data_IF_032212971284
#
_entry.id   IF_032212971284
#
_cell.length_a   1.000
_cell.length_b   1.000
_cell.length_c   1.000
_cell.angle_alpha   90.00
_cell.angle_beta   90.00
_cell.angle_gamma   90.00
#
_symmetry.space_group_name_H-M   'P 1'
#
loop_
_entity.id
_entity.type
_entity.pdbx_description
1 polymer ?
#
# COMPACT_ATOMS: atom_id res chain seq x y z
N UNK A 1 24.03 31.41 3.76
CA UNK A 1 23.30 29.97 3.63
C UNK A 1 24.66 29.27 3.39
N UNK A 2 25.06 27.82 4.08
CA UNK A 2 26.01 27.80 3.55
C UNK A 2 25.83 25.77 3.49
N UNK A 3 25.56 25.12 2.20
CA UNK A 3 25.27 24.02 1.97
C UNK A 3 26.20 22.96 2.68
N UNK A 4 27.79 23.69 2.82
CA UNK A 4 28.29 23.10 3.72
C UNK A 4 27.60 22.71 5.36
N UNK A 5 27.73 23.42 5.85
CA UNK A 5 27.36 23.72 7.24
C UNK A 5 25.76 22.35 7.36
N UNK A 6 24.55 22.72 6.22
CA UNK A 6 23.89 22.04 5.68
C UNK A 6 23.97 20.30 6.42
N UNK A 7 24.88 19.76 5.18
CA UNK A 7 25.57 18.61 4.99
C UNK A 7 25.91 18.10 6.42
N UNK A 8 27.03 18.77 7.10
CA UNK A 8 27.40 18.80 8.25
C UNK A 8 25.91 18.27 9.21
N UNK A 9 25.42 18.90 9.47
CA UNK A 9 24.12 18.85 10.37
C UNK A 9 23.65 17.57 10.18
N UNK A 10 23.23 17.33 8.66
CA UNK A 10 22.66 16.33 8.44
C UNK A 10 23.35 14.79 8.68
N UNK A 11 24.78 15.27 8.52
CA UNK A 11 25.76 13.82 8.67
C UNK A 11 25.57 13.36 10.20
N UNK A 12 25.43 14.28 10.92
CA UNK A 12 25.49 14.12 12.67
C UNK A 12 23.72 13.73 12.83
N UNK A 13 22.81 14.13 12.27
CA UNK A 13 21.49 13.61 12.44
C UNK A 13 21.70 12.51 11.94
N UNK A 14 22.28 11.73 10.79
CA UNK A 14 22.03 10.78 10.31
C UNK A 14 22.93 9.39 10.97
N UNK A 15 24.28 10.20 11.34
CA UNK A 15 24.71 9.12 12.58
C UNK A 15 24.33 9.02 14.34
N UNK A 16 23.94 9.84 14.61
CA UNK A 16 22.74 9.78 15.41
C UNK A 16 21.49 8.93 15.58
N UNK A 17 21.26 9.35 14.62
CA UNK A 17 19.83 8.57 14.11
C UNK A 17 19.56 6.94 15.00
N UNK A 18 20.67 6.37 14.75
CA UNK A 18 19.98 5.10 15.64
C UNK A 18 19.82 4.59 16.83
N UNK A 19 20.35 6.15 17.70
CA UNK A 19 20.45 6.35 19.01
C UNK A 19 18.79 6.83 19.76
N UNK A 20 18.18 7.40 18.60
CA UNK A 20 17.16 8.42 18.83
C UNK A 20 15.82 6.74 18.58
N UNK A 21 14.94 6.80 19.52
CA UNK A 21 14.02 6.32 19.76
C UNK A 21 12.63 6.26 18.36
N UNK A 22 12.32 7.41 18.44
CA UNK A 22 11.44 7.69 17.27
C UNK A 22 12.37 7.54 15.79
N UNK A 23 13.29 7.67 15.29
CA UNK A 23 14.75 7.13 14.25
C UNK A 23 13.83 5.65 14.50
N UNK A 24 14.51 5.06 15.48
CA UNK A 24 14.06 3.46 14.99
C UNK A 24 12.52 2.88 14.67
N UNK A 25 11.73 3.59 15.62
CA UNK A 25 10.20 3.77 15.17
C UNK A 25 10.00 3.86 13.83
N UNK A 26 11.00 4.74 12.86
CA UNK A 26 10.23 5.53 11.59
C UNK A 26 10.64 4.47 10.85
N UNK A 27 12.01 3.66 11.02
CA UNK A 27 12.55 2.51 10.31
C UNK A 27 11.85 1.22 10.60
N UNK A 28 11.99 1.06 11.93
CA UNK A 28 11.17 -0.39 12.33
C UNK A 28 9.54 -0.52 11.78
N UNK A 29 8.71 0.15 12.30
CA UNK A 29 7.67 0.27 12.17
C UNK A 29 7.05 0.24 11.02
N UNK A 30 7.59 0.43 9.73
CA UNK A 30 6.90 0.11 8.47
C UNK A 30 7.17 -1.48 7.98
N UNK A 31 7.84 -1.59 8.48
CA UNK A 31 8.86 -2.61 7.74
C UNK A 31 7.71 -3.98 8.64
N UNK A 32 7.72 -3.95 10.18
CA UNK A 32 6.74 -4.59 11.33
C UNK A 32 5.92 -4.81 10.90
N UNK A 33 4.81 -3.71 9.81
CA UNK A 33 3.68 -3.17 9.71
C UNK A 33 3.64 -4.16 8.21
N UNK A 34 4.66 -3.76 7.39
CA UNK A 34 4.44 -4.48 6.15
C UNK A 34 4.46 -6.21 6.08
N UNK A 35 5.41 -6.76 6.94
CA UNK A 35 5.72 -7.83 7.61
C UNK A 35 4.42 -8.73 8.48
N UNK A 36 3.62 -7.94 8.99
CA UNK A 36 2.73 -8.07 10.28
C UNK A 36 1.43 -8.85 8.72
N UNK A 37 0.88 -7.71 8.16
CA UNK A 37 0.00 -7.61 6.97
C UNK A 37 0.72 -8.55 6.03
N UNK A 38 1.21 -8.91 5.65
CA UNK A 38 1.63 -10.36 4.45
C UNK A 38 1.91 -11.26 5.33
N UNK A 39 2.02 -11.47 6.52
CA UNK A 39 1.88 -12.94 6.92
C UNK A 39 1.09 -13.21 7.51
N UNK A 40 0.12 -12.28 8.43
CA UNK A 40 -0.82 -12.45 9.03
C UNK A 40 -2.02 -12.29 8.58
N UNK A 41 -2.09 -11.53 7.59
CA UNK A 41 -3.40 -11.42 6.50
C UNK A 41 -3.13 -11.85 5.37
N UNK A 42 -2.02 -12.05 4.76
CA UNK A 42 -2.50 -13.06 4.14
C UNK A 42 -2.16 -14.48 4.37
N UNK A 43 -1.98 -15.00 5.13
CA UNK A 43 -2.16 -16.50 5.85
C UNK A 43 -3.74 -16.51 6.40
N UNK A 44 -4.25 -15.24 7.42
CA UNK A 44 -5.74 -15.68 7.92
C UNK A 44 -6.64 -15.01 6.72
N UNK A 45 -6.62 -14.46 5.87
CA UNK A 45 -7.44 -14.30 4.75
C UNK A 45 -7.02 -15.56 3.42
N UNK A 46 -5.96 -15.78 3.26
CA UNK A 46 -5.80 -17.02 2.27
C UNK A 46 -6.10 -18.49 2.72
N UNK A 47 -8.00 -18.70 2.90
CA UNK A 47 -8.67 -19.64 2.86
C UNK A 47 -8.61 -20.52 2.31
N UNK A 48 -8.57 -21.77 1.81
CA UNK A 48 -8.73 -22.88 1.05
C UNK A 48 -9.40 -22.53 0.37
N UNK A 49 -8.25 -22.60 -0.90
CA UNK A 49 -9.39 -22.17 -2.56
C UNK A 49 -10.43 -23.48 -2.84
N UNK A 50 -11.46 -22.54 -3.07
CA UNK A 50 -12.91 -23.08 -2.86
C UNK A 50 -13.44 -23.04 -4.36
N UNK A 51 -13.67 -24.29 -4.99
CA UNK A 51 -14.20 -25.06 -6.05
C UNK A 51 -15.91 -24.85 -5.93
N UNK A 52 -16.45 -24.34 -6.85
CA UNK A 52 -18.06 -24.75 -6.52
C UNK A 52 -18.07 -25.79 -7.92
N UNK A 53 -18.84 -26.66 -8.03
CA UNK A 53 -19.37 -27.57 -9.37
C UNK A 53 -20.86 -27.59 -9.19
N UNK A 54 -21.32 -27.63 -10.40
CA UNK A 54 -22.46 -27.80 -10.92
C UNK A 54 -22.61 -28.97 -11.61
N UNK A 55 -22.39 -30.43 -11.26
CA UNK A 55 -22.15 -31.92 -11.69
C UNK A 55 -23.70 -32.55 -12.25
N UNK A 56 -24.12 -32.49 -13.73
CA UNK A 56 -25.59 -32.89 -14.25
C UNK A 56 -25.32 -33.88 -14.46
N UNK A 57 -24.06 -35.13 -14.08
CA UNK A 57 -23.68 -36.35 -14.35
C UNK A 57 -22.95 -37.25 -13.31
N UNK A 58 -23.00 -36.75 -12.55
CA UNK A 58 -22.56 -37.61 -11.31
C UNK A 58 -20.94 -38.03 -11.94
N UNK A 59 -20.15 -36.96 -12.46
CA UNK A 59 -18.95 -37.34 -12.98
C UNK A 59 -17.79 -37.61 -12.14
N UNK A 60 -16.93 -37.97 -12.38
CA UNK A 60 -15.78 -38.61 -11.95
C UNK A 60 -14.88 -37.52 -11.44
N UNK A 61 -14.85 -36.43 -12.30
CA UNK A 61 -14.27 -35.19 -12.00
C UNK A 61 -14.88 -34.64 -10.11
N UNK A 62 -15.73 -34.75 -10.12
CA UNK A 62 -15.87 -34.15 -8.87
C UNK A 62 -15.51 -35.00 -7.80
N UNK A 63 -16.04 -36.19 -8.03
CA UNK A 63 -15.56 -37.74 -7.04
C UNK A 63 -13.93 -37.40 -6.57
N UNK A 64 -12.91 -36.90 -7.82
CA UNK A 64 -11.65 -36.65 -7.64
C UNK A 64 -10.86 -35.95 -6.48
N UNK A 65 -12.34 -34.29 -7.23
CA UNK A 65 -11.81 -32.80 -7.07
C UNK A 65 -11.72 -33.21 -5.48
N UNK A 66 -13.22 -33.99 -4.70
CA UNK A 66 -13.34 -33.89 -3.27
C UNK A 66 -12.25 -34.59 -2.26
N UNK A 67 -11.09 -35.61 -3.20
CA UNK A 67 -10.02 -36.29 -2.80
C UNK A 67 -9.20 -35.27 -2.53
N UNK A 68 -9.37 -33.60 -2.88
CA UNK A 68 -7.87 -33.11 -3.07
C UNK A 68 -7.79 -32.19 -1.67
N UNK A 69 -7.13 -32.56 -0.76
CA UNK A 69 -7.55 -32.22 0.44
C UNK A 69 -6.58 -30.60 0.34
N UNK A 70 -5.98 -29.97 -0.47
CA UNK A 70 -5.85 -28.32 -0.78
C UNK A 70 -7.18 -27.78 -1.75
N UNK A 71 -8.02 -28.08 -1.79
CA UNK A 71 -9.47 -27.41 -2.27
C UNK A 71 -10.22 -27.48 -1.77
N UNK A 72 -11.02 -27.21 -1.63
CA UNK A 72 -12.62 -26.93 -0.98
C UNK A 72 -13.38 -27.61 -1.80
N UNK A 73 -14.34 -28.08 -2.20
CA UNK A 73 -15.23 -28.76 -2.95
C UNK A 73 -16.63 -28.26 -2.70
N UNK A 74 -17.34 -27.42 -2.91
CA UNK A 74 -18.83 -27.26 -2.88
C UNK A 74 -19.59 -27.53 -4.18
N UNK A 75 -20.64 -28.59 -4.04
CA UNK A 75 -21.54 -28.86 -4.95
C UNK A 75 -23.07 -28.06 -4.75
N UNK A 76 -23.19 -27.71 -5.96
CA UNK A 76 -24.53 -27.05 -6.36
C UNK A 76 -25.60 -27.70 -6.81
N UNK A 77 -26.74 -27.35 -6.66
CA UNK A 77 -28.21 -28.16 -7.87
C UNK A 77 -27.93 -27.65 -9.17
N UNK A 78 -27.91 -26.15 -9.58
CA UNK A 78 -28.49 -25.74 -10.38
C UNK A 78 -26.80 -24.73 -10.99
N UNK A 79 -27.19 -24.16 -11.64
CA UNK A 79 -26.11 -22.47 -12.46
C UNK A 79 -26.43 -21.10 -11.34
N UNK A 80 -27.87 -20.84 -11.23
CA UNK A 80 -28.10 -19.93 -10.73
C UNK A 80 -27.83 -19.64 -8.96
N UNK A 81 -27.29 -20.85 -8.73
CA UNK A 81 -27.04 -21.04 -7.22
C UNK A 81 -25.73 -20.83 -7.11
N UNK A 82 -25.11 -21.23 -8.22
CA UNK A 82 -23.67 -21.60 -8.29
C UNK A 82 -22.89 -20.04 -8.47
N UNK A 83 -23.73 -19.36 -9.34
CA UNK A 83 -23.25 -18.55 -9.95
C UNK A 83 -23.35 -16.95 -8.85
N UNK A 84 -24.52 -17.23 -7.83
CA UNK A 84 -24.81 -16.81 -6.92
C UNK A 84 -23.66 -16.63 -5.58
N UNK A 85 -23.50 -17.99 -5.63
CA UNK A 85 -22.29 -18.58 -4.68
C UNK A 85 -21.35 -18.17 -5.30
N UNK A 86 -20.35 -17.93 -6.61
CA UNK A 86 -20.01 -17.07 -6.83
C UNK A 86 -19.46 -15.72 -6.51
N UNK A 87 -20.97 -15.00 -7.15
CA UNK A 87 -20.82 -13.73 -6.99
C UNK A 87 -20.72 -13.16 -5.40
N UNK A 88 -21.09 -14.18 -4.50
CA UNK A 88 -21.40 -13.59 -3.18
C UNK A 88 -20.07 -13.97 -2.25
N UNK A 89 -18.90 -14.42 -3.08
CA UNK A 89 -17.34 -14.85 -2.65
C UNK A 89 -17.34 -16.02 -1.87
N UNK A 90 -18.17 -16.91 -2.07
CA UNK A 90 -18.64 -18.27 -1.20
C UNK A 90 -17.54 -19.63 -1.92
N UNK A 91 -17.24 -18.95 -3.01
CA UNK A 91 -16.08 -19.68 -4.15
C UNK A 91 -15.57 -19.17 -4.78
N UNK A 92 -14.31 -19.35 -4.86
CA UNK A 92 -13.50 -18.58 -6.01
C UNK A 92 -13.28 -18.83 -7.76
N UNK A 93 -13.95 -20.35 -7.78
CA UNK A 93 -14.52 -20.50 -9.32
C UNK A 93 -15.31 -21.39 -8.93
N UNK A 94 -16.19 -21.49 -9.85
CA UNK A 94 -17.62 -21.89 -10.08
C UNK A 94 -17.19 -22.75 -11.71
N UNK A 95 -17.90 -23.95 -11.53
CA UNK A 95 -17.84 -25.10 -13.02
C UNK A 95 -18.86 -25.59 -12.78
N UNK A 96 -19.48 -25.67 -14.69
CA UNK A 96 -20.68 -26.53 -15.03
C UNK A 96 -20.12 -27.59 -15.41
N UNK A 97 -20.43 -28.83 -15.26
CA UNK A 97 -19.92 -30.13 -15.72
C UNK A 97 -21.17 -30.94 -16.71
N UNK A 98 -21.41 -30.92 -18.24
CA UNK A 98 -22.33 -30.95 -18.46
C UNK A 98 -22.88 -32.77 -18.00
N UNK A 99 -24.20 -33.34 -18.55
CA UNK A 99 -24.60 -34.83 -18.06
C UNK A 99 -23.30 -35.43 -18.90
N UNK A 100 -22.92 -36.56 -18.66
CA UNK A 100 -21.65 -37.88 -19.51
C UNK A 100 -20.44 -36.91 -19.63
N UNK A 101 -20.24 -35.70 -19.15
CA UNK A 101 -19.01 -35.45 -19.48
C UNK A 101 -17.58 -36.00 -19.30
N UNK A 102 -17.80 -37.57 -18.75
CA UNK A 102 -16.12 -38.12 -18.49
C UNK A 102 -16.31 -38.61 -20.05
N UNK A 103 -17.91 -39.36 -20.49
CA UNK A 103 -17.88 -39.50 -21.91
C UNK A 103 -16.96 -39.06 -22.89
N UNK A 104 -17.57 -37.88 -22.90
CA UNK A 104 -17.18 -36.71 -24.38
C UNK A 104 -15.84 -36.04 -23.64
N UNK A 105 -15.17 -36.49 -22.53
CA UNK A 105 -13.44 -35.59 -22.23
C UNK A 105 -12.96 -37.08 -22.65
N UNK A 106 -13.60 -38.63 -23.11
CA UNK A 106 -12.59 -39.53 -23.65
C UNK A 106 -13.02 -39.64 -25.00
N UNK A 107 -13.46 -38.99 -25.51
CA UNK A 107 -14.18 -39.09 -27.06
C UNK A 107 -13.56 -37.93 -27.87
N UNK A 108 -12.70 -37.31 -27.32
CA UNK A 108 -11.84 -36.85 -28.03
C UNK A 108 -12.55 -35.17 -28.58
N UNK A 109 -14.08 -35.60 -28.16
CA UNK A 109 -14.72 -33.87 -28.43
C UNK A 109 -14.19 -32.21 -28.11
N UNK A 110 -14.67 -31.52 -28.63
CA UNK A 110 -13.85 -30.07 -28.54
C UNK A 110 -15.31 -29.71 -27.08
N UNK A 111 -14.63 -29.97 -25.71
CA UNK A 111 -16.20 -29.92 -24.72
C UNK A 111 -15.79 -27.73 -24.12
N UNK A 112 -17.08 -27.18 -24.56
CA UNK A 112 -16.91 -25.73 -23.89
C UNK A 112 -17.42 -26.26 -22.36
N UNK A 113 -16.08 -25.51 -21.56
CA UNK A 113 -16.95 -25.64 -19.92
C UNK A 113 -16.85 -24.05 -19.82
N UNK A 114 -18.56 -23.76 -19.43
CA UNK A 114 -18.52 -22.32 -18.18
C UNK A 114 -17.94 -22.24 -17.07
N UNK A 115 -16.76 -21.87 -17.04
CA UNK A 115 -16.07 -21.28 -15.24
C UNK A 115 -16.94 -19.99 -15.00
N UNK A 116 -17.27 -19.52 -14.05
CA UNK A 116 -17.60 -18.10 -13.19
C UNK A 116 -16.27 -18.50 -12.63
N UNK A 117 -15.74 -16.82 -12.18
CA UNK A 117 -14.39 -17.09 -11.26
C UNK A 117 -14.71 -15.78 -10.34
N UNK A 118 -14.79 -15.73 -9.17
CA UNK A 118 -15.52 -14.19 -8.37
C UNK A 118 -14.28 -13.07 -8.34
N UNK A 119 -14.54 -11.94 -8.45
CA UNK A 119 -14.14 -11.16 -8.92
C UNK A 119 -12.79 -10.41 -8.10
N UNK A 120 -12.61 -11.06 -6.78
CA UNK A 120 -11.96 -10.11 -5.60
C UNK A 120 -10.99 -11.84 -5.00
N UNK A 121 -10.76 -13.17 -6.04
CA UNK A 121 -10.58 -14.44 -5.63
C UNK A 121 -8.78 -13.84 -5.87
N UNK A 122 -7.81 -14.32 -4.95
CA UNK A 122 -6.50 -14.38 -5.24
C UNK A 122 -5.82 -14.68 -6.45
N UNK A 123 -4.75 -14.70 -6.80
CA UNK A 123 -4.38 -15.20 -7.79
C UNK A 123 -3.84 -16.41 -7.97
N UNK A 124 -3.39 -16.34 -6.76
CA UNK A 124 -2.44 -18.23 -6.56
C UNK A 124 -3.71 -18.99 -6.48
N UNK A 125 -5.10 -18.65 -5.56
CA UNK A 125 -6.09 -19.73 -5.70
C UNK A 125 -6.46 -19.93 -7.07
N UNK A 126 -6.71 -18.93 -8.04
CA UNK A 126 -6.89 -18.81 -9.29
C UNK A 126 -6.01 -19.79 -9.66
N UNK A 127 -4.78 -19.53 -10.13
CA UNK A 127 -3.95 -20.13 -10.28
C UNK A 127 -3.71 -21.79 -10.29
N UNK A 128 -3.87 -22.19 -8.58
CA UNK A 128 -4.13 -23.10 -8.13
C UNK A 128 -4.98 -24.28 -8.78
N UNK A 129 -6.49 -23.58 -8.39
CA UNK A 129 -7.66 -24.13 -9.02
C UNK A 129 -8.03 -24.55 -10.76
N UNK A 130 -7.36 -23.32 -11.18
CA UNK A 130 -7.51 -23.86 -12.98
C UNK A 130 -5.98 -24.64 -13.16
N UNK A 131 -4.99 -25.24 -12.39
CA UNK A 131 -3.60 -26.00 -12.81
C UNK A 131 -4.39 -27.28 -12.58
N UNK A 132 -5.20 -27.34 -10.76
CA UNK A 132 -6.12 -28.79 -11.00
C UNK A 132 -7.09 -29.28 -11.65
N UNK A 133 -7.87 -28.13 -11.67
CA UNK A 133 -8.83 -28.46 -13.34
C UNK A 133 -8.03 -29.09 -14.34
N UNK A 134 -7.08 -28.25 -14.92
CA UNK A 134 -6.37 -29.10 -15.95
C UNK A 134 -5.89 -30.53 -15.54
N UNK A 135 -4.88 -30.31 -14.62
CA UNK A 135 -4.75 -31.96 -14.18
C UNK A 135 -5.84 -32.94 -13.71
N UNK A 136 -6.82 -32.22 -13.35
CA UNK A 136 -8.52 -33.41 -13.47
C UNK A 136 -8.14 -33.75 -14.84
N UNK A 137 -8.85 -32.90 -15.90
CA UNK A 137 -9.66 -33.31 -16.89
C UNK A 137 -8.37 -33.73 -17.60
N UNK A 138 -7.38 -33.87 -17.81
CA UNK A 138 -6.17 -34.84 -18.80
C UNK A 138 -6.16 -36.14 -17.83
N UNK A 139 -6.48 -35.69 -16.60
CA UNK A 139 -5.92 -37.68 -16.06
C UNK A 139 -7.60 -38.25 -16.28
N UNK A 140 -8.81 -37.79 -16.43
CA UNK A 140 -9.55 -38.25 -17.38
C UNK A 140 -9.69 -38.54 -18.68
N UNK A 141 -9.22 -37.16 -19.58
CA UNK A 141 -9.18 -37.45 -20.80
C UNK A 141 -8.07 -38.79 -21.50
N UNK A 142 -7.29 -38.99 -20.53
CA UNK A 142 -5.83 -39.48 -21.14
C UNK A 142 -5.26 -39.09 -22.00
N UNK A 143 -5.47 -37.54 -21.93
CA UNK A 143 -4.29 -36.79 -23.15
C UNK A 143 -4.18 -35.73 -23.19
N UNK A 144 -3.44 -34.78 -23.73
CA UNK A 144 -4.38 -33.82 -23.66
C UNK A 144 -5.26 -32.32 -23.78
N UNK A 145 -5.61 -31.80 -22.72
CA UNK A 145 -6.89 -31.15 -22.38
C UNK A 145 -8.29 -30.73 -23.68
N UNK A 146 -8.87 -32.00 -24.19
CA UNK A 146 -9.69 -30.95 -24.87
C UNK A 146 -10.97 -30.09 -25.10
N UNK A 147 -10.58 -29.51 -23.59
CA UNK A 147 -11.82 -28.60 -23.24
C UNK A 147 -11.04 -27.03 -23.57
N UNK A 148 -12.52 -26.34 -23.72
CA UNK A 148 -12.21 -25.01 -24.25
C UNK A 148 -12.61 -24.22 -22.91
N UNK A 149 -12.49 -23.39 -21.66
CA UNK A 149 -12.58 -23.24 -20.92
C UNK A 149 -12.98 -21.41 -21.02
N UNK A 150 -14.57 -21.46 -20.64
CA UNK A 150 -14.84 -20.36 -21.08
C UNK A 150 -15.07 -19.16 -19.74
N UNK A 151 -14.33 -18.15 -19.13
CA UNK A 151 -14.19 -17.72 -18.26
C UNK A 151 -15.53 -16.26 -18.18
N UNK A 152 -16.05 -15.95 -17.10
CA UNK A 152 -16.57 -15.28 -16.39
C UNK A 152 -16.56 -14.69 -15.72
N UNK A 153 -15.97 -13.58 -15.30
CA UNK A 153 -15.68 -13.29 -13.88
C UNK A 153 -16.87 -12.35 -13.46
N UNK A 154 -17.48 -12.60 -11.80
CA UNK A 154 -18.51 -12.23 -11.62
C UNK A 154 -17.98 -11.42 -10.07
N UNK A 155 -19.21 -10.28 -9.95
CA UNK A 155 -19.26 -9.50 -9.05
C UNK A 155 -17.68 -8.47 -9.64
N UNK A 156 -17.84 -7.57 -8.14
CA UNK A 156 -17.10 -6.13 -8.63
C UNK A 156 -15.87 -6.59 -8.40
N UNK A 157 -14.88 -6.40 -9.73
CA UNK A 157 -13.07 -6.58 -8.98
C UNK A 157 -12.63 -5.91 -8.05
N UNK A 158 -12.94 -6.12 -7.07
CA UNK A 158 -12.73 -5.07 -5.67
C UNK A 158 -11.23 -6.01 -5.75
N UNK A 159 -10.53 -4.83 -5.36
CA UNK A 159 -8.96 -5.38 -4.93
C UNK A 159 -8.54 -6.32 -3.64
N UNK A 160 -7.58 -7.40 -3.88
CA UNK A 160 -7.69 -7.97 -2.63
C UNK A 160 -7.18 -7.27 -1.19
N UNK A 161 -7.64 -7.84 -0.12
CA UNK A 161 -6.98 -7.17 1.28
C UNK A 161 -6.14 -6.69 1.56
N UNK A 162 -4.69 -7.01 0.54
CA UNK A 162 -3.32 -6.56 0.87
C UNK A 162 -3.18 -5.55 -0.56
N UNK A 163 -3.96 -5.22 -1.44
CA UNK A 163 -4.06 -4.17 -2.01
C UNK A 163 -4.42 -2.87 -1.96
N UNK A 164 -5.72 -3.49 -0.68
CA UNK A 164 -6.56 -2.62 -0.13
C UNK A 164 -5.73 -1.68 1.13
N UNK A 165 -4.88 -2.78 1.48
CA UNK A 165 -4.11 -1.95 2.53
C UNK A 165 -2.46 -1.45 2.47
N UNK A 166 -2.60 -1.68 1.19
CA UNK A 166 -0.73 -0.62 0.36
C UNK A 166 -1.37 0.77 0.71
N UNK A 167 -2.01 1.45 0.49
CA UNK A 167 -2.08 2.91 0.35
C UNK A 167 -1.50 3.48 1.77
N UNK A 168 -2.16 2.62 2.57
CA UNK A 168 -2.24 2.79 4.06
C UNK A 168 -0.76 2.99 4.67
N UNK A 169 -0.10 1.37 3.99
CA UNK A 169 1.32 1.07 4.20
C UNK A 169 2.14 1.89 3.82
N UNK A 170 1.99 2.31 2.31
CA UNK A 170 2.53 3.37 1.49
C UNK A 170 2.99 4.57 2.31
N UNK A 171 1.88 5.51 2.89
CA UNK A 171 1.29 6.72 3.56
C UNK A 171 1.91 6.54 5.22
N UNK A 172 1.90 5.54 5.53
CA UNK A 172 2.22 4.99 7.13
C UNK A 172 4.36 5.48 7.06
N UNK A 173 4.57 4.73 6.01
CA UNK A 173 5.55 4.67 5.74
C UNK A 173 6.78 5.91 5.53
N UNK A 174 5.75 6.37 4.43
CA UNK A 174 6.37 8.09 4.05
C UNK A 174 6.31 8.78 5.03
N UNK A 175 5.16 8.72 6.04
CA UNK A 175 4.66 9.67 7.48
C UNK A 175 5.88 9.41 8.09
N UNK A 176 5.90 8.42 9.29
CA UNK A 176 6.59 8.07 9.58
C UNK A 176 8.34 8.56 9.57
N UNK A 177 8.77 7.94 8.32
CA UNK A 177 10.41 8.96 8.10
C UNK A 177 10.27 10.15 7.85
N UNK A 178 9.37 10.22 6.94
CA UNK A 178 9.69 11.97 6.37
C UNK A 178 9.11 13.03 7.30
N UNK A 179 8.17 12.69 8.11
CA UNK A 179 7.35 13.99 9.23
C UNK A 179 7.89 13.45 10.72
N UNK A 180 7.82 12.17 11.22
CA UNK A 180 8.03 11.99 12.32
C UNK A 180 9.17 12.17 12.97
N UNK A 181 10.18 11.94 12.48
CA UNK A 181 11.42 12.15 12.63
C UNK A 181 12.19 13.37 12.80
N UNK A 182 11.93 14.40 11.92
CA UNK A 182 12.16 16.25 11.57
C UNK A 182 11.10 17.15 12.48
N UNK A 183 10.15 16.35 12.74
CA UNK A 183 9.12 16.69 13.83
C UNK A 183 9.57 16.26 15.12
N UNK A 184 10.67 15.74 15.91
CA UNK A 184 10.57 14.42 17.31
C UNK A 184 11.76 15.56 17.03
N UNK A 185 12.72 15.18 16.11
CA UNK A 185 14.26 15.95 16.36
C UNK A 185 14.11 17.48 16.69
N UNK A 186 13.07 18.25 16.24
CA UNK A 186 13.07 19.51 15.90
C UNK A 186 12.66 20.12 18.02
N UNK A 187 11.63 19.23 18.65
CA UNK A 187 10.91 19.35 19.49
C UNK A 187 11.92 19.20 20.72
N UNK A 188 12.78 17.76 20.32
CA UNK A 188 13.89 17.32 21.26
C UNK A 188 14.94 18.37 21.63
N UNK A 189 15.46 18.81 20.43
CA UNK A 189 16.44 19.96 20.46
C UNK A 189 15.42 21.34 21.39
N UNK A 190 14.57 21.71 21.18
CA UNK A 190 13.98 22.70 22.21
C UNK A 190 13.65 22.55 23.01
N UNK A 191 13.53 21.22 23.58
CA UNK A 191 13.43 20.56 25.01
C UNK A 191 14.43 20.80 25.49
N UNK A 192 15.74 20.33 25.50
CA UNK A 192 17.33 20.29 25.44
C UNK A 192 17.38 21.57 25.14
N UNK A 193 17.64 22.70 24.84
CA UNK A 193 17.68 23.87 25.16
C UNK A 193 18.96 24.15 24.05
N UNK A 194 19.35 23.12 23.38
CA UNK A 194 20.37 23.05 22.08
C UNK A 194 20.55 23.79 20.97
N UNK A 195 19.13 24.25 20.36
CA UNK A 195 18.82 25.22 19.80
C UNK A 195 19.54 26.19 20.02
N UNK A 196 19.52 27.08 21.61
CA UNK A 196 19.73 28.11 22.25
C UNK A 196 21.40 27.86 21.77
N UNK A 197 22.08 26.75 21.82
CA UNK A 197 23.84 27.34 22.00
C UNK A 197 23.83 26.70 20.44
N UNK A 198 23.12 26.20 19.68
CA UNK A 198 23.22 26.68 18.11
C UNK A 198 23.64 28.18 17.47
N UNK A 199 22.64 29.16 18.76
CA UNK A 199 22.42 30.40 18.56
C UNK A 199 24.36 30.91 18.81
N UNK A 200 24.97 30.57 19.65
CA UNK A 200 26.19 31.00 19.86
C UNK A 200 27.19 30.40 18.65
N UNK A 201 26.84 29.56 17.35
CA UNK A 201 27.26 28.99 16.38
C UNK A 201 26.78 30.18 15.14
N UNK A 202 28.02 29.80 14.18
CA UNK A 202 27.54 30.58 12.78
C UNK A 202 26.00 30.02 12.39
N UNK A 203 25.56 28.90 12.84
CA UNK A 203 24.71 28.42 12.12
C UNK A 203 23.26 29.28 12.29
N UNK A 204 22.71 29.19 11.22
CA UNK A 204 21.33 29.84 10.99
C UNK A 204 20.20 28.83 11.35
N UNK A 205 19.27 29.30 11.65
CA UNK A 205 17.71 28.76 11.74
C UNK A 205 17.64 27.94 10.48
N UNK A 206 17.48 27.96 9.72
CA UNK A 206 17.32 27.81 8.32
C UNK A 206 17.54 26.75 8.00
N UNK A 207 19.32 27.07 8.27
CA UNK A 207 20.18 25.63 7.69
C UNK A 207 19.90 24.73 8.19
N UNK A 208 19.44 24.79 10.23
CA UNK A 208 18.90 23.68 10.83
C UNK A 208 17.74 22.83 10.26
N UNK A 209 16.65 23.51 9.88
CA UNK A 209 15.36 23.43 9.61
C UNK A 209 15.35 22.42 8.31
N UNK A 210 16.42 23.18 7.44
CA UNK A 210 16.84 22.30 6.10
C UNK A 210 17.65 21.14 5.85
N UNK A 211 18.34 20.75 6.98
CA UNK A 211 18.91 19.91 7.26
C UNK A 211 18.21 18.49 7.82
N UNK A 212 17.36 19.01 8.93
CA UNK A 212 16.14 18.11 9.53
C UNK A 212 15.03 17.90 8.49
N UNK A 213 14.80 18.84 7.49
CA UNK A 213 13.89 18.52 6.60
C UNK A 213 14.82 17.39 5.53
N UNK A 214 16.13 17.14 5.19
CA UNK A 214 16.97 17.02 4.40
C UNK A 214 16.82 15.29 5.24
N UNK A 215 17.05 15.31 6.28
CA UNK A 215 16.79 14.17 6.58
C UNK A 215 15.58 13.23 6.95
N UNK A 216 14.67 13.73 6.91
CA UNK A 216 13.02 13.41 6.78
C UNK A 216 13.03 13.03 5.15
N UNK A 217 13.34 13.93 4.30
CA UNK A 217 12.96 13.35 2.77
C UNK A 217 14.10 12.12 2.56
N UNK A 218 15.19 12.19 2.87
CA UNK A 218 16.07 10.85 2.76
C UNK A 218 14.96 9.44 3.50
N UNK A 219 14.69 9.63 4.96
CA UNK A 219 14.16 8.81 5.47
C UNK A 219 12.80 8.20 4.94
N UNK A 220 11.79 9.45 4.52
CA UNK A 220 10.69 8.86 3.75
C UNK A 220 10.58 8.11 2.88
N UNK A 221 11.56 8.34 1.58
CA UNK A 221 12.50 7.83 0.50
C UNK A 221 12.60 6.50 0.62
N UNK A 222 14.19 6.29 1.86
CA UNK A 222 14.48 4.96 2.05
C UNK A 222 12.86 4.15 2.32
N UNK A 223 12.18 4.62 3.33
CA UNK A 223 11.28 3.22 3.84
C UNK A 223 10.12 3.14 2.63
N UNK A 224 9.68 4.47 2.20
CA UNK A 224 8.88 4.29 0.83
C UNK A 224 9.37 3.39 -0.35
N UNK A 225 10.80 3.31 -0.86
CA UNK A 225 11.62 2.28 -1.45
C UNK A 225 11.14 0.70 -0.51
N UNK A 226 11.69 0.59 0.51
CA UNK A 226 11.71 -0.36 1.41
C UNK A 226 10.39 -1.35 1.42
N UNK A 227 9.26 -0.38 1.41
CA UNK A 227 8.06 -0.82 1.35
C UNK A 227 7.29 -1.02 0.16
N UNK A 228 7.96 -0.52 -0.91
CA UNK A 228 7.68 -1.30 -2.56
C UNK A 228 8.48 -2.49 -2.73
N UNK A 229 9.57 -2.83 -2.30
CA UNK A 229 10.55 -3.88 -2.19
C UNK A 229 9.65 -5.08 -1.72
N UNK A 230 9.53 -4.82 -0.28
CA UNK A 230 8.52 -5.50 0.23
C UNK A 230 7.32 -6.30 -0.58
N UNK A 231 6.27 -5.22 -0.81
CA UNK A 231 5.13 -5.90 -1.58
C UNK A 231 5.27 -6.30 -2.71
N UNK A 232 6.62 -6.42 -3.57
CA UNK A 232 6.95 -6.64 -5.32
C UNK A 232 5.99 -5.52 -5.95
N UNK A 233 6.38 -4.31 -5.79
CA UNK A 233 5.46 -3.42 -6.15
C UNK A 233 6.17 -1.96 -7.05
N UNK A 234 7.42 -2.71 -7.63
CA UNK A 234 8.65 -1.92 -8.15
C UNK A 234 7.93 -1.39 -9.40
N UNK A 235 7.12 -2.00 -9.92
CA UNK A 235 5.99 -1.93 -10.92
C UNK A 235 7.40 -1.61 -12.77
N UNK A 236 6.55 -1.61 -13.73
CA UNK A 236 6.85 -0.75 -14.96
C UNK A 236 7.70 0.02 -14.95
N UNK A 237 7.78 1.06 -14.28
CA UNK A 237 8.01 2.57 -14.25
C UNK A 237 8.82 3.09 -13.25
N UNK A 238 9.95 2.09 -12.79
CA UNK A 238 10.22 2.76 -11.46
C UNK A 238 11.67 4.12 -11.13
N UNK A 239 11.39 4.56 -12.47
CA UNK A 239 12.18 6.09 -12.11
C UNK A 239 10.94 6.95 -11.77
N UNK A 240 9.57 6.83 -12.85
CA UNK A 240 8.29 7.43 -12.14
C UNK A 240 7.70 7.46 -10.91
N UNK A 241 7.83 6.21 -10.15
CA UNK A 241 7.92 5.58 -8.99
C UNK A 241 8.64 6.49 -7.68
N UNK A 242 9.71 6.67 -7.75
CA UNK A 242 11.22 7.16 -7.12
C UNK A 242 10.53 8.65 -7.63
N UNK A 243 10.64 8.81 -8.59
CA UNK A 243 9.85 10.70 -8.76
C UNK A 243 8.80 10.86 -7.77
N UNK A 244 7.80 9.73 -7.89
CA UNK A 244 6.54 10.31 -6.67
C UNK A 244 6.53 10.19 -5.09
N UNK A 245 7.49 9.36 -4.84
CA UNK A 245 7.65 8.51 -3.60
C UNK A 245 9.04 10.80 -3.07
N UNK A 246 9.64 10.64 -3.79
CA UNK A 246 10.55 11.90 -3.57
C UNK A 246 9.40 12.75 -3.10
N UNK A 247 8.42 13.31 -4.11
CA UNK A 247 7.75 14.61 -4.10
C UNK A 247 7.20 14.21 -3.14
N UNK A 248 5.95 12.77 -2.18
CA UNK A 248 5.53 12.57 -1.38
C UNK A 248 6.69 12.35 -0.12
N UNK A 249 7.52 12.06 -0.13
CA UNK A 249 8.75 12.50 0.93
C UNK A 249 9.15 13.88 1.27
N UNK A 250 9.64 14.69 0.54
CA UNK A 250 9.31 16.30 0.74
C UNK A 250 8.40 17.13 1.02
N UNK A 251 6.75 16.55 0.90
CA UNK A 251 5.74 17.13 1.20
C UNK A 251 5.64 16.16 2.75
N UNK A 252 5.91 15.31 2.77
CA UNK A 252 5.62 14.99 4.22
C UNK A 252 6.75 15.33 5.42
N UNK A 253 7.95 15.44 4.69
CA UNK A 253 9.49 16.16 5.82
C UNK A 253 8.58 17.84 5.77
N UNK A 254 8.19 18.67 4.95
CA UNK A 254 8.13 19.62 5.25
C UNK A 254 6.77 19.97 5.90
N UNK A 255 5.74 19.02 5.96
CA UNK A 255 5.05 18.96 7.26
C UNK A 255 5.61 18.72 8.66
N UNK A 256 6.40 17.69 8.71
CA UNK A 256 7.14 17.48 9.52
C UNK A 256 7.91 18.68 10.76
N UNK A 257 8.66 19.53 9.69
CA UNK A 257 9.27 20.54 10.16
C UNK A 257 8.55 22.05 10.40
N UNK A 258 7.03 22.05 10.06
CA UNK A 258 6.77 23.15 10.08
C UNK A 258 5.63 22.46 11.60
N UNK A 259 5.52 21.20 11.92
CA UNK A 259 4.72 20.79 12.87
C UNK A 259 5.53 20.75 13.78
N UNK A 260 6.96 20.57 14.09
CA UNK A 260 8.05 20.50 14.99
C UNK A 260 8.66 21.30 15.04
N UNK A 261 8.84 22.79 14.37
CA UNK A 261 8.72 23.92 14.56
C UNK A 261 7.42 24.89 15.29
N UNK A 262 6.12 24.22 15.41
CA UNK A 262 5.32 24.96 15.95
C UNK A 262 4.96 24.64 17.47
N UNK A 263 5.40 23.07 17.73
CA UNK A 263 5.56 22.30 18.96
C UNK A 263 6.69 22.53 19.73
N UNK A 264 6.62 22.98 21.05
CA UNK A 264 7.43 23.05 21.97
C UNK A 264 7.76 21.99 22.86
N UNK A 265 7.20 20.99 23.11
CA UNK A 265 7.35 19.59 23.76
C UNK A 265 6.68 18.28 23.77
N UNK A 266 7.68 17.17 23.48
CA UNK A 266 6.72 16.17 23.25
C UNK A 266 5.83 15.40 23.37
N UNK A 267 5.08 15.66 24.65
CA UNK A 267 3.53 15.59 24.63
C UNK A 267 2.94 16.01 23.93
N UNK A 268 2.67 17.54 23.63
CA UNK A 268 2.34 18.35 22.69
C UNK A 268 2.47 17.97 21.18
N UNK A 269 3.61 17.20 20.78
CA UNK A 269 3.55 16.71 19.64
C UNK A 269 3.28 15.39 19.17
N UNK A 270 3.28 14.46 20.48
CA UNK A 270 2.42 13.34 20.42
C UNK A 270 0.23 13.65 20.15
N UNK A 271 0.18 14.40 21.45
CA UNK A 271 -1.14 15.18 21.34
C UNK A 271 -1.48 15.95 19.94
N UNK A 272 -0.83 16.49 19.44
CA UNK A 272 -0.88 16.95 18.00
C UNK A 272 -0.71 16.09 17.02
N UNK A 273 -0.07 14.78 16.84
CA UNK A 273 0.28 13.76 16.16
C UNK A 273 -1.10 13.04 16.19
N UNK A 274 -1.86 12.47 17.07
CA UNK A 274 -2.79 11.72 17.57
C UNK A 274 -4.05 13.17 17.16
N UNK A 275 -4.45 14.05 17.20
CA UNK A 275 -5.31 14.89 16.57
C UNK A 275 -5.29 14.46 15.37
N UNK A 276 -4.39 15.50 14.72
CA UNK A 276 -4.53 14.94 13.33
C UNK A 276 -4.27 14.03 12.46
N UNK A 277 -3.75 12.58 13.34
CA UNK A 277 -3.34 11.43 12.76
C UNK A 277 -4.38 10.52 12.04
N UNK A 278 -6.01 10.93 12.14
CA UNK A 278 -7.33 10.54 11.48
C UNK A 278 -7.08 11.71 10.16
N UNK A 279 -6.85 13.08 10.50
CA UNK A 279 -7.02 13.74 8.78
C UNK A 279 -5.44 13.27 8.14
N UNK A 280 -4.69 12.80 8.62
CA UNK A 280 -3.49 12.76 8.04
C UNK A 280 -3.64 11.02 7.30
N UNK A 281 -4.59 10.20 7.83
CA UNK A 281 -4.57 8.95 7.28
C UNK A 281 -5.64 8.20 6.49
N UNK A 282 -6.93 9.62 6.54
CA UNK A 282 -7.97 9.86 6.15
C UNK A 282 -8.28 9.30 4.85
N UNK A 283 -7.17 9.44 3.87
CA UNK A 283 -7.34 9.42 2.19
C UNK A 283 -6.84 7.94 2.09
N UNK A 284 -6.22 7.27 3.35
CA UNK A 284 -5.90 5.56 3.00
C UNK A 284 -7.12 4.58 3.41
N UNK A 285 -7.79 5.88 4.60
CA UNK A 285 -8.84 5.00 5.28
C UNK A 285 -10.39 4.69 4.00
N UNK A 286 -10.18 6.44 3.25
CA UNK A 286 -11.27 5.99 1.83
C UNK A 286 -11.27 4.83 0.46
N UNK A 287 -9.62 4.84 0.12
CA UNK A 287 -9.03 4.10 0.02
C UNK A 287 -9.57 2.42 0.35
N UNK A 288 -9.48 2.40 1.26
CA UNK A 288 -9.41 0.91 2.10
C UNK A 288 -11.06 0.79 2.32
N UNK A 289 -12.21 1.80 1.53
CA UNK A 289 -13.33 0.80 1.66
C UNK A 289 -14.17 2.02 0.14
N UNK A 290 -14.22 0.66 -0.86
CA UNK A 290 -14.59 1.25 -2.12
C UNK A 290 -15.99 1.74 -2.25
N UNK A 291 -16.62 1.40 -1.17
CA UNK A 291 -17.68 2.11 -0.99
C UNK A 291 -17.84 3.81 -0.74
N UNK A 292 -16.63 4.44 -0.16
CA UNK A 292 -17.07 5.61 -0.25
C UNK A 292 -16.48 6.36 -1.65
N UNK A 293 -17.09 7.48 -1.81
CA UNK A 293 -16.36 8.11 -2.89
C UNK A 293 -15.48 8.57 -3.26
N UNK A 294 -14.35 9.02 -4.43
CA UNK A 294 -12.94 8.70 -4.22
C UNK A 294 -12.39 10.19 -3.38
N UNK A 295 -13.46 10.93 -3.96
CA UNK A 295 -13.30 12.76 -3.97
C UNK A 295 -12.98 13.43 -2.55
N UNK A 296 -13.77 12.47 -1.60
CA UNK A 296 -13.69 12.59 -0.26
C UNK A 296 -12.00 12.37 0.40
N UNK A 297 -10.80 11.46 -0.24
CA UNK A 297 -9.45 11.22 -0.24
C UNK A 297 -8.67 12.89 -0.67
N UNK A 298 -9.68 13.55 -1.45
CA UNK A 298 -8.61 14.37 -2.91
C UNK A 298 -8.96 15.41 -1.64
N UNK A 299 -9.56 15.78 -0.44
CA UNK A 299 -9.84 17.04 0.54
C UNK A 299 -8.53 16.81 0.67
N UNK A 300 -7.36 15.59 1.40
CA UNK A 300 -6.59 15.46 2.25
C UNK A 300 -5.05 15.62 1.57
N UNK A 301 -4.24 16.61 1.88
CA UNK A 301 -3.23 16.87 1.49
C UNK A 301 -1.90 15.52 1.38
N UNK A 302 -2.64 14.35 2.48
CA UNK A 302 -1.80 13.47 2.18
C UNK A 302 -2.02 12.26 1.21
N UNK A 303 -3.01 12.34 0.40
CA UNK A 303 -4.16 11.94 -0.53
C UNK A 303 -2.85 12.07 -1.56
N UNK A 304 -2.14 12.83 -2.09
CA UNK A 304 -1.27 13.24 -3.00
C UNK A 304 0.31 12.57 -2.62
N UNK A 305 0.25 12.37 -1.68
CA UNK A 305 1.45 11.68 -1.32
C UNK A 305 0.61 9.71 -1.79
N UNK A 306 0.15 9.43 -1.43
CA UNK A 306 -0.17 8.10 -2.12
C UNK A 306 -0.55 7.74 -3.29
N UNK A 307 -2.08 8.70 -3.65
CA UNK A 307 -2.38 8.59 -5.17
C UNK A 307 -1.00 8.41 -6.21
N UNK A 308 -0.38 8.98 -6.50
CA UNK A 308 0.53 8.75 -7.82
C UNK A 308 1.09 7.20 -7.82
N UNK A 309 1.41 7.37 -6.44
CA UNK A 309 2.38 5.52 -6.18
C UNK A 309 1.24 4.66 -6.57
N UNK A 310 0.00 4.48 -6.10
CA UNK A 310 -0.91 3.97 -6.42
C UNK A 310 -1.18 3.80 -8.02
N UNK A 311 -1.50 4.93 -8.62
CA UNK A 311 -1.34 4.71 -9.94
C UNK A 311 -0.98 4.14 -10.50
N UNK A 312 0.59 4.01 -10.28
CA UNK A 312 1.36 3.45 -11.37
C UNK A 312 1.60 2.11 -10.58
N UNK A 313 1.73 1.55 -9.48
CA UNK A 313 1.73 0.20 -9.31
C UNK A 313 0.58 -0.43 -9.32
N UNK A 314 -0.53 -0.14 -9.30
CA UNK A 314 -2.16 -0.50 -9.62
C UNK A 314 -2.43 -1.07 -11.17
N UNK A 315 -2.59 0.44 -11.12
CA UNK A 315 -2.95 0.88 -12.66
C UNK A 315 -2.34 0.90 -13.72
N UNK A 316 -1.06 1.07 -13.72
CA UNK A 316 0.36 0.92 -14.55
C UNK A 316 0.12 2.20 -15.26
N UNK A 317 0.32 3.52 -14.43
CA UNK A 317 -0.20 5.01 -15.03
C UNK A 317 0.80 5.25 -15.55
N UNK A 318 1.59 5.72 -16.23
CA UNK A 318 2.33 6.57 -16.62
C UNK A 318 1.92 8.19 -16.13
N UNK A 319 3.26 8.68 -16.73
CA UNK A 319 3.45 10.51 -16.41
C UNK A 319 2.04 11.16 -17.01
N UNK A 320 1.36 11.03 -18.01
CA UNK A 320 -0.15 11.70 -18.00
C UNK A 320 -1.05 11.28 -17.18
N UNK A 321 -1.62 10.09 -16.68
CA UNK A 321 -2.12 9.98 -15.55
C UNK A 321 -1.86 10.32 -14.02
N UNK A 322 -0.20 10.59 -14.10
CA UNK A 322 0.24 10.81 -12.49
C UNK A 322 0.61 12.32 -12.48
N UNK A 323 0.72 12.80 -13.57
CA UNK A 323 0.75 14.43 -13.13
C UNK A 323 -0.10 15.59 -12.77
N UNK A 324 -1.08 15.23 -12.66
CA UNK A 324 -2.32 16.03 -12.40
C UNK A 324 -1.77 16.16 -10.76
N UNK A 325 -1.70 14.94 -9.86
CA UNK A 325 -1.60 14.89 -8.44
C UNK A 325 -0.39 14.84 -8.30
N UNK A 326 0.66 15.01 -9.16
CA UNK A 326 2.39 15.18 -8.78
C UNK A 326 2.35 16.87 -8.94
N UNK A 327 1.79 17.43 -9.65
CA UNK A 327 1.33 18.99 -9.76
C UNK A 327 0.68 19.51 -8.42
N UNK A 328 -0.13 18.90 -7.98
CA UNK A 328 -1.22 18.97 -6.88
C UNK A 328 -0.01 19.31 -6.02
N UNK A 329 0.72 17.98 -5.46
CA UNK A 329 1.71 17.65 -4.79
C UNK A 329 2.93 19.24 -4.50
N UNK A 330 3.71 18.96 -5.61
CA UNK A 330 4.10 20.62 -6.29
C UNK A 330 3.86 21.78 -5.39
N UNK A 331 2.25 21.92 -6.21
CA UNK A 331 2.17 23.25 -5.02
C UNK A 331 1.63 23.18 -3.54
N UNK A 332 1.05 21.94 -2.85
CA UNK A 332 1.51 21.66 -1.62
C UNK A 332 2.88 21.87 -1.39
N UNK A 333 3.73 21.29 -1.49
CA UNK A 333 5.33 21.63 -1.24
C UNK A 333 5.77 23.35 -1.46
N UNK A 334 5.15 23.83 -2.18
CA UNK A 334 5.52 25.23 -2.18
C UNK A 334 4.69 25.96 -1.16
N UNK A 335 3.63 25.92 -0.59
CA UNK A 335 3.12 26.36 -0.05
C UNK A 335 3.32 26.00 1.30
N UNK A 336 3.69 24.86 1.69
CA UNK A 336 3.86 24.85 3.07
C UNK A 336 5.41 25.13 3.44
N UNK A 337 6.51 24.92 2.26
CA UNK A 337 8.14 25.65 2.34
C UNK A 337 7.48 27.12 2.47
N UNK A 338 6.47 27.82 2.01
CA UNK A 338 6.09 28.80 2.06
C UNK A 338 6.04 29.76 3.84
N UNK A 339 4.49 29.10 4.16
CA UNK A 339 4.79 29.13 5.49
C UNK A 339 5.85 29.31 6.56
N UNK A 340 6.73 28.10 6.43
CA UNK A 340 7.49 27.85 7.12
C UNK A 340 8.60 29.39 6.68
N UNK A 341 8.93 29.61 5.73
CA UNK A 341 9.50 30.80 5.24
C UNK A 341 9.47 32.14 5.82
N UNK A 342 7.71 32.08 6.04
CA UNK A 342 6.90 33.43 6.28
C UNK A 342 7.27 33.74 8.41
N UNK A 343 6.95 32.28 8.98
CA UNK A 343 7.17 32.04 9.78
C UNK A 343 8.66 32.00 10.44
N UNK A 344 9.99 31.90 9.99
CA UNK A 344 11.20 32.17 10.18
C UNK A 344 11.33 33.80 9.71
N UNK A 345 10.71 34.47 9.05
CA UNK A 345 10.91 35.91 8.80
C UNK A 345 10.61 36.80 10.28
N UNK A 346 9.03 36.01 10.26
CA UNK A 346 8.24 36.84 11.72
C UNK A 346 8.86 36.55 12.71
N UNK A 347 9.92 35.98 12.96
CA UNK A 347 10.80 35.69 14.74
C UNK A 347 9.63 34.65 15.36
N UNK A 348 8.45 34.06 14.87
CA UNK A 348 7.48 33.38 15.78
C UNK A 348 8.69 31.78 15.78
N UNK A 349 9.37 31.57 14.94
CA UNK A 349 9.96 30.15 15.64
C UNK A 349 11.66 30.62 16.26
N UNK A 350 11.92 31.70 16.63
CA UNK A 350 12.92 32.08 17.53
C UNK A 350 12.63 31.36 18.83
N UNK A 351 13.78 30.50 19.34
CA UNK A 351 13.96 29.84 20.82
C UNK A 351 13.43 31.26 21.80
N UNK A 352 12.18 30.94 22.42
CA UNK A 352 12.24 32.07 23.60
C UNK A 352 13.06 32.12 24.35
N UNK A 353 14.29 33.14 24.24
CA UNK A 353 15.17 33.56 24.81
C UNK A 353 14.55 33.68 26.37
N UNK A 354 14.66 32.85 27.51
CA UNK A 354 14.11 33.14 28.69
C UNK A 354 15.52 33.88 29.19
#
# INVERSE_FOLDING_TARGET
>A
MSLRRVGILLAKETLQGPRNVMFIMAVVAPIAITLVVRLVLGDLFAGTPTLAIVDLGNSSLARRAEQIEAVRLHTFPDEDSLRQAVADGRADIGIILPAGFDQLAAEQGRIELSAYVWGESRLDHRALLATTLVALIRDIAGQESPVEIRQQTLGEQAASWEARLFPLIVLLSVALGGMLVPSSSLVEEKARRTLTALAITPTTLTEVLLAKGALGVLLGLAMGIVTLVLNQALGGQPGLLLFALLMGSLLASAIGVLFGALVDDINSLFAGLKAIGIVLYAPALVALFPSLPDWLGRLFPTYYIMAPVLAITQNGAGWQGVAPDLAMLALLIAITIGVIGLLVRQGRLRPVAG
#
